data_IF_042869557789
#
_entry.id   IF_042869557789
#
_cell.length_a   1.000
_cell.length_b   1.000
_cell.length_c   1.000
_cell.angle_alpha   90.00
_cell.angle_beta   90.00
_cell.angle_gamma   90.00
#
_symmetry.space_group_name_H-M   'P 1'
#
loop_
_entity.id
_entity.type
_entity.pdbx_description
1 polymer ?
#
# COMPACT_ATOMS: atom_id res chain seq x y z
N UNK A 1 -6.56 13.65 -15.63
CA UNK A 1 -7.70 14.75 -15.57
C UNK A 1 -8.18 14.51 -13.98
N UNK A 2 -8.90 14.95 -13.08
CA UNK A 2 -9.39 14.71 -12.12
C UNK A 2 -11.46 14.69 -12.34
N UNK A 3 -11.51 14.38 -11.40
CA UNK A 3 -13.48 14.70 -11.46
C UNK A 3 -13.61 15.32 -10.01
N UNK A 4 -13.91 16.78 -10.53
CA UNK A 4 -14.68 17.39 -8.96
C UNK A 4 -16.35 16.82 -8.22
N UNK A 5 -16.26 17.73 -7.20
CA UNK A 5 -17.56 16.85 -6.67
C UNK A 5 -18.72 17.47 -7.63
N UNK A 6 -18.79 18.49 -7.91
CA UNK A 6 -19.90 18.77 -8.93
C UNK A 6 -20.12 18.26 -10.25
N UNK A 7 -18.94 16.87 -10.77
CA UNK A 7 -18.75 16.83 -11.64
C UNK A 7 -18.00 17.08 -12.66
N UNK A 8 -17.22 18.00 -12.85
CA UNK A 8 -16.62 19.04 -13.73
C UNK A 8 -15.17 18.08 -13.70
N UNK A 9 -14.78 17.87 -15.13
CA UNK A 9 -13.14 17.82 -15.45
C UNK A 9 -11.96 18.37 -15.55
N UNK A 10 -11.27 18.39 -14.82
CA UNK A 10 -10.38 19.39 -14.94
C UNK A 10 -8.67 18.82 -14.55
N UNK A 11 -8.27 19.47 -15.25
CA UNK A 11 -6.68 18.87 -15.54
C UNK A 11 -6.21 18.85 -14.04
N UNK A 12 -5.42 18.32 -14.19
CA UNK A 12 -4.50 17.53 -13.06
C UNK A 12 -3.28 18.78 -12.39
N UNK A 13 -3.17 18.89 -11.60
CA UNK A 13 -1.87 19.83 -10.87
C UNK A 13 -0.81 19.10 -11.47
N UNK A 14 0.32 19.64 -12.35
CA UNK A 14 1.34 19.48 -13.06
C UNK A 14 2.53 20.31 -12.67
N UNK A 15 3.60 19.69 -12.88
CA UNK A 15 5.00 20.72 -13.12
C UNK A 15 5.05 21.43 -14.62
N UNK A 16 5.49 22.32 -14.64
CA UNK A 16 5.63 22.59 -16.46
C UNK A 16 6.63 22.01 -16.42
N UNK A 17 7.76 21.79 -15.88
CA UNK A 17 9.06 21.24 -16.22
C UNK A 17 9.40 19.90 -15.67
N UNK A 18 9.91 18.84 -15.91
CA UNK A 18 10.24 17.60 -14.86
C UNK A 18 11.08 18.02 -13.84
N UNK A 19 10.70 17.13 -12.60
CA UNK A 19 11.66 16.88 -11.82
C UNK A 19 13.40 16.65 -12.10
N UNK A 20 14.30 17.02 -12.50
CA UNK A 20 15.69 16.14 -13.17
C UNK A 20 15.93 15.66 -11.42
N UNK A 21 16.60 14.22 -11.72
CA UNK A 21 17.21 12.85 -10.76
C UNK A 21 17.89 12.40 -11.30
N UNK A 22 19.11 12.15 -10.07
CA UNK A 22 20.34 11.80 -10.93
C UNK A 22 20.24 10.36 -11.23
N UNK A 23 20.56 9.94 -12.36
CA UNK A 23 20.46 8.53 -12.83
C UNK A 23 20.76 7.37 -12.45
N UNK A 24 22.05 7.51 -11.72
CA UNK A 24 22.16 6.52 -10.77
C UNK A 24 21.39 6.46 -9.84
N UNK A 25 21.10 7.14 -9.13
CA UNK A 25 19.88 6.80 -8.33
C UNK A 25 19.07 6.15 -8.36
N UNK A 26 18.21 6.78 -9.58
CA UNK A 26 16.70 6.40 -10.31
C UNK A 26 17.40 5.08 -10.59
N UNK A 27 18.54 4.34 -11.18
CA UNK A 27 18.53 2.62 -11.73
C UNK A 27 18.43 2.48 -10.45
N UNK A 28 19.22 2.64 -9.29
CA UNK A 28 19.14 1.75 -7.89
C UNK A 28 17.98 1.67 -7.69
N UNK A 29 17.00 2.89 -7.67
CA UNK A 29 15.52 2.68 -7.41
C UNK A 29 15.12 1.68 -8.06
N UNK A 30 15.31 1.79 -9.34
CA UNK A 30 14.13 1.05 -10.49
C UNK A 30 14.98 -0.90 -9.71
N UNK A 31 16.24 -0.74 -9.58
CA UNK A 31 16.69 -1.83 -9.11
C UNK A 31 16.56 -2.94 -8.09
N UNK A 32 16.54 -1.86 -6.40
CA UNK A 32 15.90 -2.46 -5.77
C UNK A 32 14.29 -3.01 -5.24
N UNK A 33 13.41 -2.36 -6.28
CA UNK A 33 12.02 -2.47 -5.97
C UNK A 33 11.48 -4.03 -6.07
N UNK A 34 12.09 -4.80 -6.57
CA UNK A 34 12.05 -6.31 -6.45
C UNK A 34 12.46 -6.89 -5.45
N UNK A 35 13.79 -6.21 -4.56
CA UNK A 35 13.83 -6.83 -3.32
C UNK A 35 12.99 -6.16 -2.26
N UNK A 36 12.32 -5.03 -2.42
CA UNK A 36 11.59 -4.63 -1.91
C UNK A 36 10.09 -5.47 -1.49
N UNK A 37 9.67 -5.62 -2.94
CA UNK A 37 8.66 -6.25 -3.07
C UNK A 37 8.66 -7.67 -2.65
N UNK A 38 9.73 -8.34 -2.59
CA UNK A 38 10.08 -9.68 -2.06
C UNK A 38 10.06 -10.05 -0.44
N UNK A 39 10.50 -8.75 -0.19
CA UNK A 39 10.68 -8.31 1.68
C UNK A 39 9.66 -8.37 1.82
N UNK A 40 8.34 -7.54 1.58
CA UNK A 40 7.03 -7.00 2.05
C UNK A 40 6.36 -8.11 1.73
N UNK A 41 6.32 -9.34 0.77
CA UNK A 41 5.90 -10.27 0.64
C UNK A 41 6.06 -11.36 1.99
N UNK A 42 7.53 -11.51 2.04
CA UNK A 42 8.26 -12.32 3.56
C UNK A 42 7.15 -11.68 5.17
N UNK A 43 7.39 -10.53 4.91
CA UNK A 43 7.06 -9.53 6.35
C UNK A 43 5.62 -10.04 5.96
N UNK A 44 4.32 -9.95 5.02
CA UNK A 44 2.96 -10.14 5.27
C UNK A 44 2.83 -11.28 5.42
N UNK A 45 3.69 -12.26 5.02
CA UNK A 45 3.53 -13.51 5.91
C UNK A 45 4.14 -14.24 6.82
N UNK A 46 4.48 -13.76 7.70
CA UNK A 46 5.10 -13.84 9.02
C UNK A 46 4.30 -13.22 9.91
N UNK A 47 3.38 -13.99 10.53
CA UNK A 47 1.95 -13.98 11.01
C UNK A 47 2.54 -13.55 12.99
N UNK A 48 3.75 -13.97 13.46
CA UNK A 48 4.38 -14.24 14.34
C UNK A 48 4.74 -12.67 14.47
N UNK A 49 5.54 -12.16 13.33
CA UNK A 49 6.34 -11.17 13.84
C UNK A 49 5.34 -9.63 13.34
N UNK A 50 4.45 -10.21 12.92
CA UNK A 50 3.13 -9.42 13.00
C UNK A 50 2.21 -8.63 13.45
N UNK A 51 1.92 -10.32 14.66
CA UNK A 51 1.07 -10.27 15.66
C UNK A 51 2.11 -9.82 16.99
N UNK A 52 3.28 -9.87 16.79
CA UNK A 52 4.18 -9.35 18.37
C UNK A 52 4.55 -7.52 17.83
N UNK A 53 4.14 -7.28 16.86
CA UNK A 53 4.64 -5.90 16.22
C UNK A 53 3.54 -4.97 16.65
N UNK A 54 2.17 -5.38 16.14
CA UNK A 54 0.77 -4.80 16.52
C UNK A 54 0.51 -4.75 17.84
N UNK A 55 0.84 -6.34 18.87
CA UNK A 55 0.61 -6.55 20.03
C UNK A 55 0.06 -5.33 20.94
N UNK A 56 1.03 -4.50 21.11
CA UNK A 56 1.29 -3.22 21.81
C UNK A 56 -0.16 -2.00 21.30
N UNK A 57 -0.62 -1.82 19.97
CA UNK A 57 -1.51 -1.33 19.26
C UNK A 57 -2.85 -1.73 19.77
N UNK A 58 -3.10 -2.67 19.20
CA UNK A 58 -4.41 -3.25 19.85
C UNK A 58 -5.01 -2.47 21.70
N UNK A 59 -4.18 -2.21 22.25
CA UNK A 59 -4.41 -1.44 23.86
C UNK A 59 -4.67 0.17 23.58
N UNK A 60 -4.55 0.57 21.94
CA UNK A 60 -4.29 1.95 22.01
C UNK A 60 -5.02 2.76 20.61
N UNK A 61 -5.97 1.75 19.81
CA UNK A 61 -6.82 2.05 19.39
C UNK A 61 -5.91 2.94 18.30
N UNK A 62 -5.28 2.68 17.47
CA UNK A 62 -4.66 3.00 16.62
C UNK A 62 -4.76 2.67 14.66
N UNK A 63 -5.24 2.86 13.94
CA UNK A 63 -5.50 2.70 12.90
C UNK A 63 -4.12 2.58 11.72
N UNK A 64 -4.28 2.34 10.56
CA UNK A 64 -3.13 1.38 9.85
C UNK A 64 -2.76 2.58 8.75
N UNK A 65 -1.14 3.45 8.81
CA UNK A 65 -1.29 4.34 7.46
C UNK A 65 -0.34 3.46 6.50
N UNK A 66 -0.16 3.89 5.35
CA UNK A 66 0.72 3.58 4.03
C UNK A 66 1.95 4.79 4.26
N UNK A 67 3.32 4.39 3.90
CA UNK A 67 4.32 5.37 3.67
C UNK A 67 4.96 5.76 1.86
N UNK A 68 5.03 6.91 1.57
CA UNK A 68 5.93 7.38 0.76
C UNK A 68 7.25 7.93 0.74
N UNK A 69 8.29 7.87 -0.12
CA UNK A 69 9.79 8.54 0.28
C UNK A 69 9.46 9.76 -0.83
N UNK A 70 10.43 10.41 -0.38
CA UNK A 70 10.82 11.64 -0.87
C UNK A 70 12.48 12.00 -1.39
N UNK A 71 12.82 12.17 -1.93
CA UNK A 71 14.11 12.72 -2.35
C UNK A 71 14.26 14.16 -2.67
N UNK A 72 14.52 15.62 -2.86
CA UNK A 72 14.17 16.65 -3.60
C UNK A 72 15.99 17.03 -4.03
N UNK A 73 16.18 17.01 -5.45
CA UNK A 73 16.94 17.84 -6.12
C UNK A 73 16.99 18.39 -7.26
N UNK A 74 17.31 19.68 -7.69
CA UNK A 74 16.92 20.49 -8.93
C UNK A 74 18.25 20.14 -9.83
N UNK A 75 18.28 20.16 -11.04
CA UNK A 75 19.33 20.79 -11.77
C UNK A 75 18.78 20.94 -13.49
N UNK A 76 19.83 22.18 -14.07
CA UNK A 76 19.25 22.13 -15.58
C UNK A 76 19.78 21.20 -16.57
N UNK A 77 18.65 21.80 -17.41
CA UNK A 77 19.05 20.66 -18.44
C UNK A 77 18.38 19.37 -19.01
N UNK A 78 17.23 19.73 -19.98
CA UNK A 78 16.47 18.45 -20.10
C UNK A 78 16.74 17.27 -21.02
N UNK A 79 17.32 16.23 -20.18
CA UNK A 79 17.29 14.91 -21.14
C UNK A 79 16.24 14.73 -21.69
N UNK A 80 16.34 13.50 -22.65
CA UNK A 80 15.06 12.76 -23.05
C UNK A 80 14.70 12.24 -22.13
N UNK A 81 12.96 12.31 -21.67
CA UNK A 81 12.45 11.89 -20.73
C UNK A 81 12.13 10.02 -20.74
N UNK A 82 12.12 9.53 -20.07
CA UNK A 82 11.96 7.84 -20.16
C UNK A 82 10.50 7.71 -19.63
N UNK A 83 9.72 7.10 -20.88
CA UNK A 83 7.85 7.06 -20.40
C UNK A 83 7.73 6.05 -19.11
N UNK A 84 6.73 6.02 -18.06
CA UNK A 84 6.52 5.49 -17.22
C UNK A 84 5.36 4.53 -17.60
N UNK A 85 5.47 3.08 -17.66
CA UNK A 85 4.68 1.79 -18.45
C UNK A 85 3.63 1.39 -17.18
N UNK A 86 3.63 2.14 -16.19
CA UNK A 86 3.33 1.81 -14.86
C UNK A 86 1.68 1.28 -14.79
N UNK A 87 0.65 2.12 -15.45
CA UNK A 87 -0.54 1.73 -15.67
C UNK A 87 -0.32 0.37 -16.69
N UNK A 88 -0.08 0.46 -17.70
CA UNK A 88 0.27 -1.09 -18.41
C UNK A 88 0.84 -2.02 -17.49
N UNK A 89 1.93 -2.12 -17.08
CA UNK A 89 2.69 -3.05 -15.73
C UNK A 89 1.60 -3.55 -14.89
N UNK A 90 1.00 -2.70 -14.21
CA UNK A 90 -0.13 -3.21 -13.44
C UNK A 90 -1.53 -4.02 -14.19
N UNK A 91 -1.92 -3.29 -14.84
CA UNK A 91 -3.24 -3.93 -15.88
C UNK A 91 -2.42 -5.26 -16.15
N UNK A 92 -1.45 -5.81 -16.68
CA UNK A 92 -0.65 -7.12 -17.42
C UNK A 92 -0.91 -7.52 -15.73
N UNK A 93 -0.27 -7.56 -14.42
CA UNK A 93 -0.38 -7.71 -13.39
C UNK A 93 -1.49 -8.05 -12.51
N UNK A 94 -2.26 -7.32 -13.27
CA UNK A 94 -3.73 -7.94 -12.65
C UNK A 94 -4.27 -9.33 -13.54
N UNK A 95 -4.27 -8.70 -14.57
CA UNK A 95 -4.78 -10.14 -15.94
C UNK A 95 -3.61 -11.20 -15.73
N UNK A 96 -2.57 -11.50 -15.09
CA UNK A 96 -1.61 -12.53 -14.80
C UNK A 96 -2.39 -13.10 -13.41
N UNK A 97 -2.42 -12.51 -12.60
CA UNK A 97 -3.41 -12.68 -11.29
C UNK A 97 -4.27 -13.53 -11.40
N UNK A 98 -5.41 -13.33 -12.83
CA UNK A 98 -6.07 -13.56 -12.71
C UNK A 98 -6.31 -15.07 -13.75
N UNK A 99 -5.22 -14.66 -14.75
CA UNK A 99 -4.29 -16.49 -14.96
C UNK A 99 -4.17 -17.62 -14.58
N UNK A 100 -3.49 -16.87 -13.03
CA UNK A 100 -2.75 -18.15 -11.97
C UNK A 100 -3.90 -18.42 -11.09
N UNK A 101 -5.21 -17.37 -10.59
CA UNK A 101 -6.27 -18.18 -10.33
C UNK A 101 -6.81 -19.12 -11.05
N UNK A 102 -6.82 -18.79 -12.42
CA UNK A 102 -7.74 -20.16 -13.23
C UNK A 102 -6.85 -20.88 -13.78
N UNK A 103 -5.46 -21.12 -13.32
CA UNK A 103 -4.59 -22.34 -12.86
C UNK A 103 -4.85 -23.45 -11.91
N UNK A 104 -5.16 -22.51 -10.81
CA UNK A 104 -5.58 -22.87 -9.37
C UNK A 104 -6.63 -24.22 -9.43
N UNK A 105 -7.52 -22.86 -10.36
CA UNK A 105 -9.15 -23.66 -10.23
C UNK A 105 -9.88 -24.49 -11.16
N UNK A 106 -10.04 -25.97 -10.78
CA UNK A 106 -10.10 -26.82 -11.19
C UNK A 106 -11.42 -26.69 -12.44
N UNK A 107 -12.25 -25.72 -11.40
CA UNK A 107 -13.82 -25.79 -12.36
C UNK A 107 -13.79 -24.51 -13.49
N UNK A 108 -13.01 -23.92 -13.26
CA UNK A 108 -12.87 -23.26 -14.65
C UNK A 108 -12.10 -23.50 -15.65
N UNK A 109 -13.14 -23.81 -16.97
CA UNK A 109 -13.30 -24.16 -17.67
C UNK A 109 -13.07 -23.03 -18.55
N UNK A 110 -11.77 -22.79 -20.06
CA UNK A 110 -11.78 -21.96 -20.82
C UNK A 110 -12.65 -21.12 -21.02
N UNK A 111 -14.32 -21.26 -21.06
CA UNK A 111 -14.99 -20.55 -21.61
C UNK A 111 -15.61 -20.00 -21.01
N UNK A 112 -15.48 -19.48 -19.46
CA UNK A 112 -16.02 -18.11 -18.78
C UNK A 112 -14.77 -17.97 -17.90
N UNK A 113 -14.08 -16.98 -18.29
CA UNK A 113 -13.05 -16.23 -17.15
C UNK A 113 -13.78 -15.70 -15.86
N UNK A 114 -13.12 -15.51 -14.86
CA UNK A 114 -13.87 -14.82 -13.80
C UNK A 114 -13.55 -13.44 -13.85
N UNK A 115 -13.76 -12.53 -13.36
CA UNK A 115 -14.17 -10.56 -12.73
C UNK A 115 -12.60 -10.86 -11.97
N UNK A 116 -12.73 -9.58 -12.15
CA UNK A 116 -11.82 -8.83 -11.43
C UNK A 116 -13.06 -7.61 -10.88
N UNK A 117 -12.77 -7.33 -9.10
CA UNK A 117 -13.49 -6.52 -8.81
C UNK A 117 -12.88 -5.37 -8.50
N UNK A 118 -12.89 -3.95 -8.87
CA UNK A 118 -12.44 -2.95 -8.14
C UNK A 118 -13.34 -2.21 -6.98
N UNK A 119 -12.85 -2.60 -5.69
CA UNK A 119 -13.74 -1.55 -4.80
C UNK A 119 -13.34 0.04 -4.70
N UNK A 120 -14.26 0.63 -5.16
CA UNK A 120 -14.03 2.13 -5.58
C UNK A 120 -14.63 2.92 -3.86
N UNK A 121 -14.75 4.17 -4.01
CA UNK A 121 -14.79 5.11 -3.51
C UNK A 121 -16.29 5.30 -3.61
N UNK A 122 -17.65 6.32 -3.32
CA UNK A 122 -18.48 6.38 -3.89
C UNK A 122 -17.90 7.79 -4.86
N UNK A 123 -17.46 8.96 -3.81
CA UNK A 123 -17.23 9.72 -4.50
C UNK A 123 -15.96 10.28 -5.19
N UNK A 124 -15.00 9.45 -6.26
CA UNK A 124 -13.31 9.37 -6.32
C UNK A 124 -13.36 10.45 -7.38
N UNK A 125 -12.45 11.35 -6.97
CA UNK A 125 -11.98 11.90 -7.69
C UNK A 125 -11.00 11.62 -8.85
N UNK A 126 -9.94 10.70 -8.60
CA UNK A 126 -8.96 10.24 -9.47
C UNK A 126 -9.20 9.23 -10.09
N UNK A 127 -11.05 9.28 -10.55
CA UNK A 127 -11.34 8.04 -11.61
C UNK A 127 -10.42 8.05 -12.71
N UNK A 128 -9.97 8.75 -13.44
CA UNK A 128 -8.94 8.49 -14.36
C UNK A 128 -8.07 8.03 -14.44
N UNK A 129 -7.25 7.66 -13.06
CA UNK A 129 -5.65 6.82 -12.52
C UNK A 129 -6.64 5.81 -12.71
N UNK A 130 -7.66 5.22 -12.42
CA UNK A 130 -8.16 3.35 -12.45
C UNK A 130 -9.24 3.64 -13.50
N UNK A 131 -9.48 4.47 -14.54
CA UNK A 131 -9.51 4.11 -15.92
C UNK A 131 -8.21 3.32 -16.58
N UNK A 132 -7.34 4.07 -16.62
CA UNK A 132 -6.13 3.98 -17.66
C UNK A 132 -5.92 2.16 -16.83
N UNK A 133 -5.59 2.14 -15.61
CA UNK A 133 -5.51 0.51 -15.08
C UNK A 133 -6.11 -0.41 -15.84
N UNK A 134 -7.61 -0.03 -15.58
CA UNK A 134 -8.59 -0.67 -16.17
C UNK A 134 -8.35 -1.43 -17.83
N UNK A 135 -7.90 0.18 -18.45
CA UNK A 135 -7.75 0.02 -19.88
C UNK A 135 -6.61 -1.30 -20.01
N UNK A 136 -5.23 -0.91 -19.31
CA UNK A 136 -4.38 -1.63 -19.61
C UNK A 136 -4.58 -3.20 -19.43
N UNK A 137 -5.62 -3.26 -18.19
CA UNK A 137 -5.85 -4.74 -17.96
C UNK A 137 -6.65 -5.09 -19.38
N UNK A 138 -7.43 -4.81 -20.25
CA UNK A 138 -8.30 -5.25 -20.94
C UNK A 138 -7.61 -5.09 -22.32
N UNK A 139 -6.33 -4.18 -22.69
CA UNK A 139 -5.53 -4.33 -23.57
C UNK A 139 -4.51 -5.39 -23.14
N UNK A 140 -4.74 -5.97 -21.99
CA UNK A 140 -3.39 -7.04 -21.79
C UNK A 140 -4.67 -8.71 -21.64
N UNK A 141 -5.79 -8.68 -22.12
CA UNK A 141 -6.65 -9.88 -21.73
C UNK A 141 -8.26 -8.91 -22.29
N UNK A 142 -8.58 -8.88 -23.43
CA UNK A 142 -9.87 -8.44 -23.54
C UNK A 142 -10.93 -9.35 -23.23
N UNK A 143 -10.91 -10.51 -22.68
CA UNK A 143 -11.77 -11.52 -22.55
C UNK A 143 -12.24 -10.96 -20.88
N UNK A 144 -11.37 -10.38 -20.48
CA UNK A 144 -11.73 -9.68 -19.00
C UNK A 144 -12.31 -8.96 -18.39
N UNK A 145 -12.96 -8.69 -17.34
CA UNK A 145 -14.26 -8.06 -17.28
C UNK A 145 -14.28 -7.65 -15.70
N UNK A 146 -14.03 -6.31 -15.81
CA UNK A 146 -13.73 -5.27 -14.42
C UNK A 146 -15.37 -5.18 -13.97
N UNK A 147 -15.74 -5.38 -12.48
CA UNK A 147 -16.50 -4.54 -11.80
C UNK A 147 -16.58 -4.00 -10.96
N UNK A 148 -17.11 -2.81 -10.79
CA UNK A 148 -16.47 -1.49 -9.80
C UNK A 148 -17.48 -1.22 -9.07
N UNK A 149 -17.24 -1.65 -7.48
CA UNK A 149 -18.61 -1.44 -6.69
C UNK A 149 -17.99 -0.79 -5.65
N UNK A 150 -18.97 0.37 -4.97
CA UNK A 150 -18.62 0.75 -3.44
C UNK A 150 -18.83 -0.59 -2.10
N UNK A 151 -18.38 0.01 -1.04
CA UNK A 151 -18.55 -1.09 0.10
C UNK A 151 -20.20 -1.05 0.38
N UNK A 152 -20.70 0.16 0.41
CA UNK A 152 -22.05 -0.18 0.06
C UNK A 152 -23.34 -0.65 -0.84
N UNK A 153 -22.48 -0.72 -2.13
CA UNK A 153 -22.96 -1.75 -2.94
C UNK A 153 -22.86 -3.30 -2.99
N UNK A 154 -22.01 -3.79 -2.08
CA UNK A 154 -21.11 -5.13 -1.80
C UNK A 154 -21.79 -5.24 -0.18
N UNK A 155 -22.26 -4.68 0.43
CA UNK A 155 -23.25 -5.04 1.69
C UNK A 155 -24.18 -5.73 2.16
N UNK A 156 -24.19 -6.44 3.07
CA UNK A 156 -25.36 -7.59 3.17
C UNK A 156 -26.65 -7.00 2.06
N UNK A 157 -27.08 -6.28 2.86
CA UNK A 157 -28.52 -5.89 2.12
C UNK A 157 -28.57 -5.43 0.51
N UNK A 158 -28.04 -4.85 -0.37
CA UNK A 158 -27.87 -5.38 -1.93
C UNK A 158 -27.69 -6.52 -2.23
N UNK A 159 -27.59 -7.18 -1.69
CA UNK A 159 -27.39 -8.83 -2.02
C UNK A 159 -26.86 -9.32 -3.47
N UNK A 160 -25.66 -8.24 -3.59
CA UNK A 160 -24.44 -9.15 -4.82
C UNK A 160 -23.85 -9.78 -4.53
N UNK A 161 -23.28 -10.28 -3.14
CA UNK A 161 -21.63 -10.90 -2.84
C UNK A 161 -22.50 -11.90 -2.23
N UNK A 162 -21.88 -13.18 -2.91
CA UNK A 162 -21.98 -14.71 -2.44
C UNK A 162 -20.45 -15.08 -2.13
N UNK A 163 -20.50 -15.77 -1.10
CA UNK A 163 -19.36 -16.70 -0.96
C UNK A 163 -19.74 -18.23 -0.92
N UNK A 164 -19.60 -18.88 -1.49
CA UNK A 164 -19.65 -19.95 -1.38
C UNK A 164 -18.80 -21.16 -0.32
N UNK A 165 -19.97 -21.77 0.66
CA UNK A 165 -18.91 -22.16 2.16
C UNK A 165 -17.85 -23.27 1.55
N UNK A 166 -18.58 -23.96 0.85
CA UNK A 166 -17.74 -25.17 0.27
C UNK A 166 -16.26 -24.95 -0.44
N UNK A 167 -16.09 -24.30 -1.19
CA UNK A 167 -14.91 -23.92 -1.62
C UNK A 167 -14.25 -22.45 -1.73
N UNK A 168 -15.31 -21.65 -0.80
CA UNK A 168 -14.74 -19.90 -0.74
C UNK A 168 -14.75 -18.95 -1.58
N UNK A 169 -15.57 -19.78 -2.53
CA UNK A 169 -15.73 -18.98 -4.30
C UNK A 169 -15.86 -17.27 -3.97
N UNK A 170 -15.57 -16.45 -4.71
CA UNK A 170 -16.56 -15.21 -4.45
C UNK A 170 -17.62 -15.06 -5.88
N UNK A 171 -18.45 -14.61 -5.37
CA UNK A 171 -19.56 -14.15 -6.73
C UNK A 171 -19.59 -12.99 -6.51
N UNK A 172 -19.70 -11.98 -7.50
CA UNK A 172 -20.54 -10.31 -7.46
C UNK A 172 -21.11 -10.54 -8.92
N UNK A 173 -22.25 -10.09 -8.70
CA UNK A 173 -23.26 -9.72 -9.57
C UNK A 173 -23.59 -11.27 -10.41
N UNK A 174 -23.43 -12.21 -9.98
CA UNK A 174 -23.65 -13.93 -10.63
C UNK A 174 -22.21 -14.04 -11.24
N UNK A 175 -21.35 -13.14 -11.38
CA UNK A 175 -19.57 -14.01 -11.44
C UNK A 175 -18.81 -13.89 -10.63
N UNK A 176 -18.15 -15.13 -10.72
CA UNK A 176 -17.14 -15.43 -10.20
C UNK A 176 -15.91 -14.04 -10.05
N UNK A 177 -15.16 -14.16 -8.91
CA UNK A 177 -14.24 -13.07 -8.96
C UNK A 177 -13.14 -13.84 -8.55
N UNK A 178 -12.10 -13.60 -9.49
CA UNK A 178 -10.42 -13.89 -9.13
C UNK A 178 -9.95 -13.33 -8.48
N UNK A 179 -10.02 -11.55 -8.18
CA UNK A 179 -9.27 -10.63 -7.68
C UNK A 179 -10.10 -9.48 -7.07
N UNK A 180 -9.73 -9.00 -6.34
CA UNK A 180 -10.42 -8.14 -5.21
C UNK A 180 -9.51 -6.98 -5.49
N UNK A 181 -9.23 -5.81 -6.20
CA UNK A 181 -8.51 -4.82 -6.19
C UNK A 181 -8.82 -3.64 -5.52
N UNK A 182 -8.53 -3.17 -3.94
CA UNK A 182 -8.85 -1.76 -3.51
C UNK A 182 -8.78 -0.11 -3.67
N UNK A 183 -9.25 0.59 -3.95
CA UNK A 183 -9.31 1.22 -4.41
C UNK A 183 -9.44 2.36 -3.16
N UNK A 184 -10.49 2.02 -2.16
CA UNK A 184 -11.16 2.73 -0.85
C UNK A 184 -10.50 1.58 0.17
N UNK A 185 -10.94 1.54 1.09
CA UNK A 185 -11.25 0.61 2.40
C UNK A 185 -9.41 0.81 2.68
N UNK A 186 -8.72 1.82 2.89
CA UNK A 186 -7.38 2.10 3.70
C UNK A 186 -7.40 3.07 4.66
N UNK A 187 -8.30 3.99 5.52
CA UNK A 187 -8.56 4.63 5.58
C UNK A 187 -10.14 4.27 7.01
N UNK A 188 -10.02 4.79 7.84
CA UNK A 188 -10.89 4.52 8.91
C UNK A 188 -11.93 5.39 8.67
N UNK A 189 -12.22 6.64 7.96
CA UNK A 189 -13.81 7.09 7.73
C UNK A 189 -13.85 6.06 6.14
N UNK A 190 -13.09 5.14 5.56
CA UNK A 190 -13.73 4.14 4.83
C UNK A 190 -14.40 3.50 4.97
N UNK A 191 -14.71 3.12 6.14
CA UNK A 191 -15.64 2.27 7.13
C UNK A 191 -16.42 2.23 7.97
N UNK A 192 -17.64 2.15 7.60
CA UNK A 192 -18.91 1.95 8.72
C UNK A 192 -19.21 0.26 8.92
N UNK A 193 -19.73 -0.01 10.01
CA UNK A 193 -19.97 -1.22 11.07
C UNK A 193 -20.07 -2.39 9.38
N UNK A 194 -21.00 -2.24 7.88
CA UNK A 194 -21.35 -3.21 7.18
C UNK A 194 -19.92 -2.50 6.21
N UNK A 195 -19.46 -1.84 5.80
CA UNK A 195 -17.95 -2.05 5.36
C UNK A 195 -16.84 -2.56 6.20
N UNK A 196 -17.26 -2.96 7.20
CA UNK A 196 -15.68 -4.06 8.18
C UNK A 196 -16.65 -5.23 7.67
N UNK A 197 -17.74 -5.70 7.95
CA UNK A 197 -18.24 -7.04 7.55
C UNK A 197 -18.22 -6.86 6.36
N UNK A 198 -18.05 -6.35 5.41
CA UNK A 198 -18.33 -6.64 3.80
C UNK A 198 -16.73 -6.26 3.67
N UNK A 199 -15.38 -6.52 4.22
CA UNK A 199 -14.14 -6.02 3.67
C UNK A 199 -13.63 -7.75 4.38
N UNK A 200 -14.20 -8.40 5.59
CA UNK A 200 -14.12 -9.38 6.02
C UNK A 200 -14.29 -10.58 4.97
N UNK A 201 -16.10 -10.64 4.49
CA UNK A 201 -16.05 -11.24 3.48
C UNK A 201 -15.32 -11.54 2.60
N UNK A 202 -15.32 -10.47 2.23
CA UNK A 202 -14.22 -10.27 0.95
C UNK A 202 -12.65 -10.72 1.01
N UNK A 203 -12.18 -10.78 2.37
CA UNK A 203 -11.02 -11.01 2.72
C UNK A 203 -11.17 -12.21 2.94
N UNK A 204 -12.10 -12.94 3.12
CA UNK A 204 -12.11 -14.41 3.58
C UNK A 204 -12.44 -15.75 2.69
N UNK A 205 -13.01 -15.08 1.86
CA UNK A 205 -12.71 -15.63 0.21
C UNK A 205 -11.90 -16.27 -0.67
N UNK A 206 -12.00 -16.81 -1.08
CA UNK A 206 -10.53 -17.74 -2.08
C UNK A 206 -10.54 -16.34 -2.95
N UNK A 207 -10.72 -15.36 -3.55
CA UNK A 207 -10.25 -14.18 -4.36
C UNK A 207 -8.59 -13.63 -3.92
N UNK A 208 -7.80 -13.18 -5.06
CA UNK A 208 -6.98 -12.62 -4.74
C UNK A 208 -7.09 -11.34 -4.51
N UNK A 209 -6.51 -10.94 -3.57
CA UNK A 209 -6.30 -9.72 -2.49
C UNK A 209 -5.41 -8.82 -2.76
N UNK A 210 -5.49 -7.48 -3.23
CA UNK A 210 -4.71 -6.20 -3.77
C UNK A 210 -4.91 -5.03 -3.48
N UNK A 211 -4.23 -4.50 -1.75
CA UNK A 211 -3.67 -5.82 -1.34
C UNK A 211 -4.62 -6.64 0.07
N UNK A 212 -4.19 -7.44 0.37
CA UNK A 212 -4.58 -8.57 1.35
C UNK A 212 -4.68 -7.47 2.50
N UNK A 213 -5.63 -8.37 3.88
CA UNK A 213 -4.93 -7.58 4.69
C UNK A 213 -3.72 -7.49 5.65
N UNK A 214 -2.82 -8.52 5.39
CA UNK A 214 -1.21 -9.01 5.97
C UNK A 214 -0.82 -7.70 5.39
N UNK A 215 -1.26 -7.45 4.02
CA UNK A 215 0.23 -7.03 3.19
C UNK A 215 -0.38 -5.42 3.29
N UNK A 216 -1.92 -4.64 3.91
CA UNK A 216 -2.17 -3.86 3.95
C UNK A 216 -1.38 -3.81 5.64
N UNK A 217 -1.23 -4.36 6.09
CA UNK A 217 -0.64 -4.36 8.05
C UNK A 217 0.93 -3.84 7.75
N UNK A 218 1.31 -4.60 6.39
CA UNK A 218 3.08 -4.80 6.45
C UNK A 218 3.14 -3.88 6.07
N UNK A 219 2.85 -2.66 5.16
CA UNK A 219 2.83 -1.13 5.07
C UNK A 219 2.82 -0.14 5.89
N UNK A 220 2.18 -0.77 7.16
CA UNK A 220 2.58 0.36 8.19
C UNK A 220 3.70 1.09 8.60
N UNK A 221 4.05 2.40 8.80
CA UNK A 221 4.83 2.61 9.74
C UNK A 221 6.01 2.10 10.48
N UNK A 222 4.84 1.37 11.60
CA UNK A 222 5.57 0.73 12.78
C UNK A 222 6.24 -0.65 12.22
N UNK A 223 5.55 -1.24 11.04
CA UNK A 223 6.76 -2.05 10.20
C UNK A 223 8.01 -1.71 9.58
N UNK A 224 7.40 -0.72 9.01
CA UNK A 224 8.77 0.01 8.30
C UNK A 224 9.94 0.56 9.13
N UNK A 225 9.40 0.88 10.39
CA UNK A 225 10.38 1.08 12.05
C UNK A 225 10.94 -0.10 12.13
N UNK A 226 10.22 -1.07 12.77
CA UNK A 226 10.91 -2.62 12.92
C UNK A 226 11.99 -2.93 11.67
N UNK A 227 11.90 -3.05 10.63
CA UNK A 227 12.72 -3.01 9.58
C UNK A 227 13.86 -1.85 9.42
N UNK A 228 13.68 -0.99 10.09
CA UNK A 228 14.93 -0.11 10.07
C UNK A 228 15.68 0.16 11.10
N UNK A 229 15.75 -0.74 12.19
CA UNK A 229 16.46 -1.51 13.00
C UNK A 229 17.42 -1.86 12.42
N UNK A 230 18.00 -2.11 11.21
CA UNK A 230 19.30 -2.78 10.54
C UNK A 230 19.14 -4.01 10.36
N UNK A 231 20.33 -4.74 9.27
CA UNK A 231 20.47 -5.64 8.71
C UNK A 231 19.92 -6.75 9.22
N UNK A 232 20.32 -7.23 10.92
CA UNK A 232 19.41 -8.14 11.74
C UNK A 232 18.11 -8.04 11.79
N UNK A 233 17.61 -7.79 11.60
CA UNK A 233 15.79 -7.21 11.36
C UNK A 233 15.65 -7.89 10.03
N UNK A 234 16.39 -7.17 8.52
CA UNK A 234 15.96 -7.78 7.02
C UNK A 234 16.59 -9.12 7.08
N UNK A 235 17.40 -9.89 8.07
CA UNK A 235 17.91 -11.25 8.08
C UNK A 235 16.89 -12.25 8.12
N UNK A 236 15.76 -11.79 9.44
CA UNK A 236 14.85 -12.54 9.45
C UNK A 236 14.10 -12.58 8.49
N UNK A 237 13.75 -11.95 7.11
CA UNK A 237 12.84 -12.54 6.11
C UNK A 237 13.98 -13.33 4.93
N UNK A 238 15.17 -13.92 4.98
CA UNK A 238 16.01 -14.61 3.92
C UNK A 238 16.30 -13.45 3.18
N UNK A 239 16.95 -12.37 3.79
CA UNK A 239 17.58 -11.18 3.24
C UNK A 239 18.85 -11.73 2.81
N UNK A 240 19.31 -12.08 1.37
CA UNK A 240 21.02 -12.19 1.75
C UNK A 240 21.51 -10.84 2.15
N UNK A 241 23.04 -10.84 2.57
CA UNK A 241 23.47 -9.84 3.32
C UNK A 241 23.90 -8.52 2.41
N UNK A 242 24.23 -8.88 1.14
CA UNK A 242 24.58 -7.28 0.34
C UNK A 242 22.82 -7.07 0.16
N UNK A 243 21.67 -7.51 0.10
CA UNK A 243 20.48 -6.92 -0.61
C UNK A 243 19.91 -6.40 1.20
N UNK A 244 20.25 -6.99 2.38
CA UNK A 244 19.95 -6.37 3.36
C UNK A 244 20.32 -5.00 3.67
N UNK A 245 21.98 -4.65 3.69
CA UNK A 245 22.71 -3.66 3.50
C UNK A 245 22.23 -2.38 2.47
N UNK A 246 21.38 -3.09 1.28
CA UNK A 246 21.07 -2.02 0.26
C UNK A 246 19.37 -1.53 0.95
N UNK A 247 18.30 -2.26 1.49
CA UNK A 247 17.91 -2.36 1.66
C UNK A 247 17.64 -1.12 2.44
N UNK A 248 18.73 -1.02 3.71
CA UNK A 248 19.03 -0.76 5.14
C UNK A 248 19.36 0.46 4.47
N UNK A 249 20.14 0.86 3.77
CA UNK A 249 20.42 2.34 3.13
C UNK A 249 19.79 3.38 2.42
N UNK A 250 18.41 2.31 1.62
CA UNK A 250 17.07 3.13 1.77
C UNK A 250 16.20 3.46 2.43
N UNK A 251 16.61 2.72 4.01
CA UNK A 251 15.29 3.03 5.20
C UNK A 251 16.24 4.15 5.60
N UNK A 252 15.26 5.42 5.85
CA UNK A 252 15.18 7.01 6.51
C UNK A 252 15.55 6.04 8.08
N UNK A 253 16.56 6.78 9.23
CA UNK A 253 16.72 6.22 10.57
C UNK A 253 15.46 7.29 10.90
N UNK A 254 14.66 5.65 11.66
CA UNK A 254 13.68 6.12 12.28
C UNK A 254 13.27 5.36 13.56
N UNK A 255 12.34 6.12 14.60
CA UNK A 255 12.60 4.87 15.85
C UNK A 255 10.83 5.62 16.35
N UNK A 256 10.30 4.58 17.13
CA UNK A 256 9.35 5.23 17.99
C UNK A 256 9.43 6.16 19.12
N UNK A 257 8.63 6.68 19.89
CA UNK A 257 8.62 7.38 21.10
C UNK A 257 7.86 6.74 22.32
N UNK A 258 7.84 5.45 22.46
CA UNK A 258 7.44 4.33 23.29
C UNK A 258 8.39 3.42 23.44
N UNK A 259 8.59 2.94 24.85
CA UNK A 259 8.88 1.37 24.87
C UNK A 259 8.05 0.66 24.72
N UNK A 260 6.83 0.82 24.47
CA UNK A 260 5.73 -0.70 24.78
C UNK A 260 6.02 -1.46 23.27
N UNK A 261 6.39 -0.75 22.67
CA UNK A 261 6.52 -1.18 21.05
C UNK A 261 8.03 -1.99 21.18
N UNK A 262 8.85 -2.22 22.58
CA UNK A 262 10.40 -2.89 22.20
C UNK A 262 10.84 -2.95 21.33
N UNK A 263 10.64 -1.76 20.41
CA UNK A 263 11.95 -1.69 19.38
C UNK A 263 13.23 -1.14 19.18
N UNK A 264 13.45 -0.37 20.29
CA UNK A 264 14.56 0.59 20.62
C UNK A 264 14.54 0.50 22.69
N UNK A 265 15.64 0.23 22.95
CA UNK A 265 15.96 0.70 24.18
C UNK A 265 15.34 2.21 24.77
N UNK A 266 15.47 1.95 25.50
CA UNK A 266 14.64 3.59 26.40
C UNK A 266 16.10 5.03 26.16
N UNK A 267 16.93 4.04 26.71
CA UNK A 267 18.03 4.92 26.10
C UNK A 267 18.30 5.89 24.75
N UNK A 268 18.20 4.38 23.94
CA UNK A 268 17.94 4.83 22.75
C UNK A 268 16.87 6.21 22.34
N UNK A 269 15.61 5.90 22.70
CA UNK A 269 14.79 6.74 22.11
C UNK A 269 14.99 8.39 22.94
N UNK A 270 15.51 8.24 24.47
CA UNK A 270 15.92 9.50 25.04
C UNK A 270 16.72 10.29 24.36
N UNK A 271 17.93 9.52 23.83
CA UNK A 271 18.73 10.54 22.90
C UNK A 271 18.19 10.64 21.67
N UNK A 272 17.18 9.79 21.10
CA UNK A 272 16.82 10.52 19.66
C UNK A 272 15.73 11.91 20.09
N UNK A 273 15.12 11.62 21.16
CA UNK A 273 14.49 12.86 21.83
C UNK A 273 15.52 14.43 22.25
N UNK A 274 16.50 13.65 22.66
CA UNK A 274 17.32 14.88 22.57
C UNK A 274 17.76 15.16 21.71
N UNK A 275 18.52 14.50 20.82
CA UNK A 275 19.11 15.06 19.40
C UNK A 275 17.90 15.97 18.54
N UNK A 276 16.42 15.37 18.63
CA UNK A 276 15.09 15.90 17.91
C UNK A 276 15.06 17.36 18.75
N UNK A 277 14.45 17.70 20.36
CA UNK A 277 15.02 19.02 20.58
C UNK A 277 16.26 20.10 20.63
N UNK A 278 17.60 19.44 19.88
CA UNK A 278 18.36 20.29 19.73
C UNK A 278 18.58 20.66 18.57
N UNK A 279 18.03 19.95 17.52
CA UNK A 279 18.04 20.14 15.82
C UNK A 279 16.39 19.82 15.12
N UNK A 280 15.60 20.16 15.67
CA UNK A 280 14.29 19.93 15.32
C UNK A 280 13.97 19.91 13.85
N UNK A 281 14.95 20.87 13.23
CA UNK A 281 14.89 21.21 11.77
C UNK A 281 15.68 19.62 10.76
N UNK A 282 16.09 18.88 11.58
CA UNK A 282 16.56 17.56 11.42
C UNK A 282 15.41 16.58 11.15
N UNK A 283 14.16 16.67 11.71
CA UNK A 283 13.24 15.40 12.27
C UNK A 283 12.14 15.98 11.62
N UNK A 284 11.19 14.91 11.27
CA UNK A 284 9.89 15.02 10.99
C UNK A 284 9.19 14.28 11.82
N UNK A 285 8.21 14.69 12.82
CA UNK A 285 7.53 13.79 13.45
C UNK A 285 6.09 13.33 12.45
N UNK A 286 5.91 12.29 12.61
CA UNK A 286 5.14 11.50 11.51
C UNK A 286 3.92 10.63 12.53
N UNK A 287 2.57 10.79 12.71
CA UNK A 287 1.82 10.32 13.42
C UNK A 287 1.30 8.91 12.67
N UNK A 288 0.87 8.13 13.34
CA UNK A 288 0.35 6.40 12.51
C UNK A 288 -1.02 7.10 12.23
N UNK A 289 -1.72 8.11 11.21
CA UNK A 289 -2.30 8.32 10.74
C UNK A 289 -2.32 8.82 8.71
N UNK A 290 -2.60 8.41 8.12
CA UNK A 290 -2.76 8.85 6.80
C UNK A 290 -2.57 9.67 6.35
N UNK A 291 -2.46 10.75 4.87
CA UNK A 291 -2.49 11.83 4.07
C UNK A 291 -0.74 12.38 5.05
N UNK A 292 0.18 12.62 4.06
CA UNK A 292 1.18 13.92 4.39
C UNK A 292 0.97 14.90 5.31
N UNK A 293 -0.63 15.31 5.09
CA UNK A 293 -1.02 16.57 6.13
C UNK A 293 -1.13 16.77 7.39
N UNK A 294 -0.72 15.25 8.36
CA UNK A 294 -0.68 15.25 9.39
C UNK A 294 0.72 15.20 10.30
N UNK A 295 2.11 15.46 9.24
CA UNK A 295 3.20 15.78 9.28
C UNK A 295 3.45 17.05 10.48
N UNK A 296 4.40 16.97 11.31
CA UNK A 296 4.97 18.06 12.02
C UNK A 296 6.62 18.09 11.96
N UNK A 297 6.62 19.16 11.29
CA UNK A 297 8.10 19.92 10.88
C UNK A 297 8.87 21.02 11.62
N UNK A 298 10.16 20.85 12.10
CA UNK A 298 11.27 21.90 12.90
C UNK A 298 10.37 22.48 13.97
N UNK A 299 10.23 23.30 14.34
CA UNK A 299 9.96 24.08 15.91
C UNK A 299 9.06 23.56 17.20
N UNK A 300 7.88 22.90 15.75
CA UNK A 300 6.55 22.13 15.95
C UNK A 300 6.94 21.16 16.69
N UNK A 301 7.71 20.32 16.47
CA UNK A 301 8.10 18.64 17.14
C UNK A 301 8.24 18.29 18.56
N UNK A 302 7.90 19.14 19.65
CA UNK A 302 7.84 19.08 20.44
C UNK A 302 6.30 17.82 20.66
N UNK A 303 6.28 17.27 20.54
CA UNK A 303 4.92 16.44 20.82
C UNK A 303 4.95 14.97 20.18
N UNK A 304 4.11 13.74 20.97
CA UNK A 304 4.37 12.97 20.59
C UNK A 304 4.11 12.27 19.46
N UNK A 305 5.22 11.30 18.65
CA UNK A 305 4.87 10.60 17.62
C UNK A 305 6.35 10.37 16.76
N UNK A 306 6.51 9.36 15.60
CA UNK A 306 7.90 9.14 15.35
C UNK A 306 8.57 10.36 14.60
N UNK A 307 10.05 9.94 15.05
CA UNK A 307 10.69 10.97 14.32
C UNK A 307 11.51 9.75 13.50
N UNK A 308 11.33 10.61 11.98
CA UNK A 308 12.07 10.49 11.47
C UNK A 308 13.48 11.09 10.70
N UNK A 309 14.29 10.65 10.16
CA UNK A 309 15.55 11.48 10.00
C UNK A 309 15.47 11.84 7.87
#
# INVERSE_FOLDING_TARGET
MLRTADGAIVTIRHTLLPSPYPRIQFEEAVDIQRSFNSLFLRVASDYEFMESTFKPLSAANASPPTTSCLLLSAPRSVEKLRGCPSATRFGSAIARAVEEYVKSSAHLQRTCLPAVLMVVSENETNIYDQRSIEEAMLCANVALRLLRRTFAELGESARRVVVEESTGRLFVDGHEVALVYYRTGYAPHHFDEEAWQTKLRLERSLAIKCPSIDYLLANMKLVQTALAAGSTSLSRFGVSVGTAERLAAAFARQTVLSTDFNFADPVVIEKMVDECRRGPDKFVLKPQREGGGNNVFGGETTGTCLVTL
#
